data_IF_514784645467
#
_entry.id   IF_514784645467
#
_cell.length_a   1.000
_cell.length_b   1.000
_cell.length_c   1.000
_cell.angle_alpha   90.00
_cell.angle_beta   90.00
_cell.angle_gamma   90.00
#
_symmetry.space_group_name_H-M   'P 1'
#
loop_
_entity.id
_entity.type
_entity.pdbx_description
1 polymer ?
#
# COMPACT_ATOMS: atom_id res chain seq x y z
N UNK A 1 50.56 -28.29 35.22
CA UNK A 1 50.44 -29.55 34.21
C UNK A 1 49.68 -30.42 35.00
N UNK A 2 48.65 -31.07 33.61
CA UNK A 2 48.05 -30.22 33.14
C UNK A 2 46.30 -30.79 32.45
N UNK A 3 45.74 -30.00 31.86
CA UNK A 3 45.48 -30.67 30.87
C UNK A 3 43.71 -31.50 30.98
N UNK A 4 42.53 -31.67 30.41
CA UNK A 4 42.20 -31.17 28.64
C UNK A 4 40.32 -31.22 28.68
N UNK A 5 40.22 -29.75 27.84
CA UNK A 5 38.82 -30.64 27.07
C UNK A 5 39.52 -31.31 25.79
N UNK A 6 38.89 -32.13 25.00
CA UNK A 6 36.99 -31.67 24.58
C UNK A 6 36.21 -32.70 24.65
N UNK A 7 34.88 -32.77 24.10
CA UNK A 7 34.65 -33.03 22.97
C UNK A 7 32.96 -33.35 22.56
N UNK A 8 32.37 -32.47 21.73
CA UNK A 8 30.77 -32.71 21.12
C UNK A 8 30.32 -33.71 20.34
N UNK A 9 29.45 -33.49 19.93
CA UNK A 9 28.78 -34.97 19.36
C UNK A 9 27.27 -34.89 19.36
N UNK A 10 26.69 -33.85 18.74
CA UNK A 10 25.78 -33.87 17.35
C UNK A 10 24.59 -34.90 17.70
N UNK A 11 23.42 -33.96 17.69
CA UNK A 11 22.38 -34.63 16.93
C UNK A 11 21.36 -33.52 16.02
N UNK A 12 21.99 -33.31 14.91
CA UNK A 12 20.91 -32.79 13.56
C UNK A 12 19.40 -32.67 13.83
N UNK A 13 18.95 -31.34 13.90
CA UNK A 13 18.24 -31.36 12.91
C UNK A 13 16.82 -29.39 13.50
N UNK A 14 16.86 -29.22 12.64
CA UNK A 14 16.02 -27.63 12.94
C UNK A 14 15.74 -27.71 11.85
N UNK A 15 14.28 -28.41 11.25
CA UNK A 15 13.68 -28.36 10.53
C UNK A 15 13.08 -26.69 10.18
N UNK A 16 13.68 -25.97 9.88
CA UNK A 16 13.13 -24.78 9.38
C UNK A 16 12.30 -24.51 8.42
N UNK A 17 10.81 -24.76 8.87
CA UNK A 17 9.89 -23.88 8.39
C UNK A 17 10.27 -22.18 8.15
N UNK A 18 11.02 -22.45 7.20
CA UNK A 18 11.26 -21.17 6.50
C UNK A 18 9.67 -20.45 5.74
N UNK A 19 8.64 -19.72 6.93
CA UNK A 19 8.18 -18.81 6.56
C UNK A 19 8.58 -17.64 5.82
N UNK A 20 8.62 -17.95 4.37
CA UNK A 20 9.13 -17.38 3.37
C UNK A 20 8.78 -15.87 3.86
N UNK A 21 9.97 -15.02 4.68
CA UNK A 21 10.41 -13.40 4.46
C UNK A 21 10.13 -13.25 2.40
N UNK A 22 9.32 -12.07 2.40
CA UNK A 22 9.51 -11.58 1.26
C UNK A 22 10.64 -10.70 1.77
N UNK A 23 11.71 -11.30 1.47
CA UNK A 23 13.09 -10.42 1.32
C UNK A 23 13.21 -10.11 0.07
N UNK A 24 12.44 -8.48 0.12
CA UNK A 24 13.37 -7.98 -1.34
C UNK A 24 13.61 -6.46 -0.50
N UNK A 25 14.94 -6.16 -0.20
CA UNK A 25 15.05 -4.67 -0.01
C UNK A 25 15.07 -3.73 -1.06
N UNK A 26 14.81 -4.31 -2.50
CA UNK A 26 14.87 -3.16 -3.09
C UNK A 26 13.61 -1.97 -2.94
N UNK A 27 13.54 -0.74 -3.22
CA UNK A 27 12.66 -0.14 -3.30
C UNK A 27 11.81 -0.61 -4.64
N UNK A 28 10.79 -1.12 -4.27
CA UNK A 28 9.73 -1.83 -4.77
C UNK A 28 9.18 -0.59 -5.51
N UNK A 29 9.03 -0.67 -7.06
CA UNK A 29 7.73 0.45 -7.36
C UNK A 29 6.71 0.38 -6.60
N UNK A 30 5.96 1.71 -6.43
CA UNK A 30 4.80 2.22 -5.98
C UNK A 30 3.85 1.12 -6.42
N UNK A 31 2.87 0.10 -6.09
CA UNK A 31 2.14 -0.54 -6.59
C UNK A 31 1.07 -1.06 -5.23
N UNK A 32 -0.46 -1.52 -6.21
CA UNK A 32 -1.27 -1.89 -5.24
C UNK A 32 -1.72 -3.46 -5.63
N UNK A 33 -1.84 -4.09 -4.45
CA UNK A 33 -1.98 -5.75 -4.76
C UNK A 33 -1.09 -5.88 -5.71
N UNK A 34 0.14 -5.37 -5.90
CA UNK A 34 0.97 -5.95 -6.56
C UNK A 34 1.07 -5.07 -8.09
N UNK A 35 -0.23 -4.25 -8.47
CA UNK A 35 -0.49 -3.80 -9.92
C UNK A 35 0.25 -2.58 -9.71
N UNK A 36 1.26 -2.75 -10.95
CA UNK A 36 2.19 -0.86 -10.77
C UNK A 36 1.39 -0.24 -11.73
N UNK A 37 1.33 -0.84 -13.03
CA UNK A 37 0.82 0.44 -14.35
C UNK A 37 -0.50 1.14 -13.98
N UNK A 38 -0.76 1.91 -14.37
CA UNK A 38 -1.95 3.08 -14.17
C UNK A 38 -3.08 1.98 -14.37
N UNK A 39 -3.50 1.19 -15.83
CA UNK A 39 -4.81 0.62 -16.30
C UNK A 39 -5.25 -0.59 -15.47
N UNK A 40 -3.50 -1.14 -14.66
CA UNK A 40 -4.15 -2.35 -13.64
C UNK A 40 -4.75 -1.94 -12.24
N UNK A 41 -3.96 -1.06 -12.25
CA UNK A 41 -4.52 -0.14 -10.23
C UNK A 41 -6.13 0.62 -10.62
N UNK A 42 -6.12 0.93 -12.09
CA UNK A 42 -7.80 1.71 -12.72
C UNK A 42 -8.83 0.34 -12.72
N UNK A 43 -8.38 -0.54 -12.73
CA UNK A 43 -9.10 -1.89 -13.24
C UNK A 43 -9.23 -2.04 -11.87
N UNK A 44 -8.79 -2.37 -10.52
CA UNK A 44 -8.92 -3.39 -9.88
C UNK A 44 -9.22 -2.35 -8.40
N UNK A 45 -8.86 -0.79 -8.69
CA UNK A 45 -10.12 0.40 -7.64
C UNK A 45 -11.32 -0.04 -8.33
N UNK A 46 -11.69 -0.02 -9.69
CA UNK A 46 -13.22 -0.06 -10.10
C UNK A 46 -13.63 -1.46 -9.52
N UNK A 47 -12.99 -2.26 -9.63
CA UNK A 47 -13.94 -3.70 -9.68
C UNK A 47 -13.71 -3.88 -7.59
N UNK A 48 -12.90 -3.12 -6.93
CA UNK A 48 -13.13 -3.17 -5.64
C UNK A 48 -14.45 -2.38 -5.11
N UNK A 49 -14.57 -1.16 -5.81
CA UNK A 49 -15.46 -0.09 -5.36
C UNK A 49 -17.44 -0.53 -5.96
N UNK A 50 -16.98 -1.14 -7.07
CA UNK A 50 -17.97 -1.34 -7.85
C UNK A 50 -19.09 -2.84 -7.13
N UNK A 51 -17.97 -4.23 -6.77
CA UNK A 51 -18.16 -5.45 -5.99
C UNK A 51 -18.34 -4.94 -5.12
N UNK A 52 -17.39 -4.46 -3.71
CA UNK A 52 -17.66 -4.66 -2.43
C UNK A 52 -18.46 -3.22 -1.60
N UNK A 53 -19.50 -3.71 -0.88
CA UNK A 53 -20.65 -2.90 -0.08
C UNK A 53 -20.00 -1.83 0.76
N UNK A 54 -18.80 -2.73 1.33
CA UNK A 54 -18.11 -2.27 2.95
C UNK A 54 -16.99 -2.96 2.60
N UNK A 55 -16.14 -1.77 2.65
CA UNK A 55 -14.66 -1.68 2.40
C UNK A 55 -14.27 -2.27 3.65
N UNK A 56 -13.30 -3.08 3.56
CA UNK A 56 -12.17 -3.24 5.02
C UNK A 56 -11.43 -1.76 5.70
N UNK A 57 -10.91 -1.74 6.45
CA UNK A 57 -9.66 -0.76 6.75
C UNK A 57 -8.75 -1.05 6.28
N UNK A 58 -8.74 -2.34 6.20
CA UNK A 58 -7.36 -2.24 5.62
C UNK A 58 -6.65 -2.05 4.07
N UNK A 59 -7.97 -2.31 3.43
CA UNK A 59 -8.13 -2.42 1.88
C UNK A 59 -7.92 -0.32 1.69
N UNK A 60 -8.85 0.13 2.56
CA UNK A 60 -8.52 1.78 2.51
C UNK A 60 -7.14 2.19 2.99
N UNK A 61 -6.76 1.72 4.08
CA UNK A 61 -5.21 2.12 4.27
C UNK A 61 -3.89 1.53 3.44
N UNK A 62 -4.29 0.27 2.58
CA UNK A 62 -3.57 -0.19 1.29
C UNK A 62 -3.47 0.56 0.39
N UNK A 63 -4.85 1.36 0.39
CA UNK A 63 -4.89 2.54 -1.01
C UNK A 63 -3.82 4.09 -0.63
N UNK A 64 -4.22 4.25 0.99
CA UNK A 64 -3.54 5.42 1.40
C UNK A 64 -1.95 5.37 1.08
N UNK A 65 -1.72 4.30 1.73
CA UNK A 65 -0.23 3.58 1.97
C UNK A 65 0.29 3.74 -0.13
N UNK A 66 -0.21 3.27 -1.06
CA UNK A 66 0.13 3.70 -2.25
C UNK A 66 0.19 4.79 -2.49
N UNK A 67 -1.01 5.50 -2.46
CA UNK A 67 -0.82 6.96 -2.32
C UNK A 67 0.23 7.68 -1.87
N UNK A 68 0.24 6.94 -0.46
CA UNK A 68 1.87 8.17 -0.08
C UNK A 68 2.85 7.70 -0.71
N UNK A 69 3.24 5.96 -1.09
CA UNK A 69 4.68 5.64 -1.89
C UNK A 69 4.60 6.87 -3.41
N UNK A 70 3.53 7.09 -4.10
CA UNK A 70 3.58 7.78 -5.08
C UNK A 70 4.12 9.11 -4.84
N UNK A 71 3.65 9.82 -3.96
CA UNK A 71 4.07 11.20 -3.16
C UNK A 71 6.19 11.21 -3.08
N UNK A 72 6.09 10.02 -2.57
CA UNK A 72 7.62 9.63 -1.82
C UNK A 72 8.06 9.57 -3.37
N UNK A 73 8.13 8.60 -4.15
CA UNK A 73 8.22 8.44 -5.71
C UNK A 73 8.40 9.76 -6.76
N UNK A 74 7.54 10.80 -5.72
CA UNK A 74 7.69 11.82 -6.92
C UNK A 74 6.57 11.75 -8.29
N UNK A 75 6.03 10.35 -8.19
CA UNK A 75 5.01 9.88 -9.68
C UNK A 75 3.51 10.97 -9.48
N UNK A 76 3.50 12.17 -8.67
CA UNK A 76 2.39 12.99 -8.98
C UNK A 76 1.88 13.60 -9.88
N UNK A 77 1.96 12.71 -10.97
CA UNK A 77 1.10 12.15 -12.39
C UNK A 77 0.23 11.18 -11.88
N UNK A 78 0.54 9.83 -11.93
CA UNK A 78 -0.29 8.82 -11.65
C UNK A 78 -0.84 9.11 -10.04
N UNK A 79 -0.61 9.83 -9.17
CA UNK A 79 -1.19 10.16 -7.90
C UNK A 79 -2.54 11.19 -8.31
N UNK A 80 -2.59 11.97 -8.89
CA UNK A 80 -3.60 13.22 -9.37
C UNK A 80 -4.67 12.15 -10.64
N UNK A 81 -3.95 11.39 -11.35
CA UNK A 81 -5.18 10.31 -11.83
C UNK A 81 -5.46 9.22 -11.02
N UNK A 82 -5.02 8.78 -9.84
CA UNK A 82 -5.84 8.08 -9.45
C UNK A 82 -6.43 8.18 -8.29
N UNK A 83 -6.23 9.85 -8.22
CA UNK A 83 -7.45 10.55 -7.30
C UNK A 83 -8.63 10.60 -7.43
N UNK A 84 -8.15 11.75 -8.72
CA UNK A 84 -9.36 12.07 -9.47
C UNK A 84 -11.00 10.66 -10.05
N UNK A 85 -9.92 9.54 -9.90
CA UNK A 85 -10.54 8.04 -10.43
C UNK A 85 -11.47 7.82 -9.81
N UNK A 86 -10.94 7.80 -8.32
CA UNK A 86 -11.36 6.78 -7.03
C UNK A 86 -12.53 8.15 -6.79
N UNK A 87 -12.58 9.57 -6.63
CA UNK A 87 -13.25 10.67 -6.19
C UNK A 87 -14.17 9.97 -6.93
N UNK A 88 -14.26 10.02 -8.19
CA UNK A 88 -15.50 9.85 -9.27
C UNK A 88 -16.24 8.98 -9.20
N UNK A 89 -15.28 7.69 -8.69
CA UNK A 89 -16.22 6.02 -8.64
C UNK A 89 -17.03 6.59 -7.40
N UNK A 90 -15.81 6.79 -6.13
CA UNK A 90 -16.42 6.33 -4.95
C UNK A 90 -17.51 7.43 -4.11
N UNK A 91 -17.09 8.59 -4.99
CA UNK A 91 -18.54 9.61 -4.83
C UNK A 91 -19.71 9.36 -5.60
N UNK A 92 -19.47 8.64 -7.01
CA UNK A 92 -20.92 8.23 -7.84
C UNK A 92 -21.58 7.21 -6.64
N UNK A 93 -20.76 6.70 -6.06
CA UNK A 93 -21.76 5.63 -5.06
C UNK A 93 -22.47 5.87 -4.28
N UNK A 94 -23.72 5.37 -4.53
CA UNK A 94 -25.18 5.18 -3.27
C UNK A 94 -24.40 4.63 -1.89
N UNK A 95 -23.89 4.31 -1.37
CA UNK A 95 -23.16 3.57 -0.11
C UNK A 95 -22.58 5.20 0.33
N UNK A 96 -22.92 5.68 1.29
CA UNK A 96 -22.16 6.66 2.04
C UNK A 96 -20.68 6.25 2.34
N UNK A 97 -20.07 4.97 2.71
CA UNK A 97 -19.51 4.04 3.17
C UNK A 97 -18.12 4.57 2.77
N UNK A 98 -18.54 4.62 0.99
CA UNK A 98 -17.39 5.10 0.33
C UNK A 98 -17.37 6.44 -0.54
N UNK A 99 -18.11 7.92 0.48
CA UNK A 99 -17.76 9.00 0.62
C UNK A 99 -17.08 9.17 1.45
N UNK A 100 -17.32 8.66 2.85
CA UNK A 100 -16.46 8.53 3.65
C UNK A 100 -14.63 8.14 3.52
N UNK A 101 -14.92 6.89 3.20
CA UNK A 101 -13.54 6.12 2.67
C UNK A 101 -13.04 7.23 1.96
N UNK A 102 -13.10 7.54 0.77
CA UNK A 102 -12.47 8.64 -0.44
C UNK A 102 -11.73 10.16 1.06
N UNK A 103 -12.85 10.22 1.24
CA UNK A 103 -12.72 11.26 2.07
C UNK A 103 -11.18 11.47 2.92
N UNK A 104 -11.16 10.47 3.80
CA UNK A 104 -10.26 9.50 4.69
C UNK A 104 -9.17 9.51 3.93
N UNK A 105 -8.78 9.06 2.88
CA UNK A 105 -8.00 8.89 1.97
C UNK A 105 -7.42 9.99 1.53
N UNK A 106 -8.42 10.84 1.35
CA UNK A 106 -8.01 12.35 0.76
C UNK A 106 -7.16 12.71 1.85
N UNK A 107 -7.48 12.59 2.94
CA UNK A 107 -7.04 13.81 4.08
C UNK A 107 -5.69 13.33 4.09
N UNK A 108 -5.04 12.41 4.67
CA UNK A 108 -4.20 11.74 4.54
C UNK A 108 -3.45 11.66 3.41
N UNK A 109 -3.77 11.51 2.11
CA UNK A 109 -2.51 12.14 0.95
C UNK A 109 -2.42 13.63 1.29
N UNK A 110 -3.23 14.53 0.98
CA UNK A 110 -3.07 16.04 1.36
C UNK A 110 -2.55 15.96 2.69
N UNK A 111 -2.25 15.57 3.84
CA UNK A 111 -1.11 15.72 4.85
C UNK A 111 0.18 15.51 4.56
N UNK A 112 0.24 14.36 3.35
CA UNK A 112 1.56 14.03 3.72
C UNK A 112 1.87 14.77 2.49
N UNK A 113 1.22 15.08 1.80
CA UNK A 113 1.38 15.96 0.33
C UNK A 113 1.74 17.22 0.82
N UNK A 114 1.46 18.13 1.80
CA UNK A 114 1.51 19.18 2.26
C UNK A 114 3.05 19.06 3.04
N UNK A 115 3.21 18.17 4.19
CA UNK A 115 4.97 17.57 4.62
C UNK A 115 5.84 17.55 4.18
N UNK A 116 5.72 17.15 2.59
CA UNK A 116 6.92 16.40 1.82
C UNK A 116 7.22 17.92 0.88
N UNK A 117 5.64 18.40 0.08
CA UNK A 117 6.44 19.76 -0.87
C UNK A 117 5.33 21.04 -0.40
N UNK A 118 4.81 21.21 0.73
CA UNK A 118 4.17 22.40 0.89
C UNK A 118 3.51 22.75 0.48
N UNK A 119 2.37 22.22 -0.32
CA UNK A 119 0.90 22.39 -1.14
C UNK A 119 -0.09 21.06 -0.89
N UNK A 120 -1.14 21.36 -1.50
CA UNK A 120 -2.33 20.81 -1.55
C UNK A 120 -2.57 19.98 -2.94
N UNK A 121 -3.03 19.02 -3.09
CA UNK A 121 -3.54 18.62 -4.34
C UNK A 121 -5.26 19.17 -4.92
N UNK A 122 -5.16 19.86 -5.93
CA UNK A 122 -6.19 20.42 -6.03
C UNK A 122 -7.44 19.90 -6.97
N UNK A 123 -8.27 19.29 -6.24
CA UNK A 123 -9.38 18.14 -6.19
C UNK A 123 -10.62 18.70 -6.91
N UNK A 124 -10.31 19.24 -8.12
CA UNK A 124 -11.40 20.39 -8.67
C UNK A 124 -12.61 19.26 -9.15
#
# INVERSE_FOLDING_TARGET
QPEAVPSTSDSSGPSALQTEQPGSFRPQAPNLAGAVEFNDVKTLLKEWITTISDPMEEDILQVVKYCTDLIEEKDLEKLDLVVKYMKRLMQSSVESVWNMAFDFILDNVQVVLQQTYGSTLKVI
#
